data_IF_973912629556
#
_entry.id   IF_973912629556
#
_cell.length_a   1.000
_cell.length_b   1.000
_cell.length_c   1.000
_cell.angle_alpha   90.00
_cell.angle_beta   90.00
_cell.angle_gamma   90.00
#
_symmetry.space_group_name_H-M   'P 1'
#
loop_
_entity.id
_entity.type
_entity.pdbx_description
1 polymer ?
#
# COMPACT_ATOMS: atom_id res chain seq x y z
N UNK A 1 -13.00 113.68 -16.28
CA UNK A 1 -13.56 113.87 -14.73
C UNK A 1 -14.78 114.27 -14.94
N UNK A 2 -15.71 113.59 -14.26
CA UNK A 2 -17.26 113.39 -14.24
C UNK A 2 -17.70 114.92 -14.15
N UNK A 3 -18.37 115.67 -14.55
CA UNK A 3 -18.85 116.77 -14.54
C UNK A 3 -19.71 116.98 -13.00
N UNK A 4 -20.28 116.06 -12.72
CA UNK A 4 -20.77 115.93 -11.17
C UNK A 4 -20.00 116.47 -9.71
N UNK A 5 -18.40 115.46 -10.20
CA UNK A 5 -17.60 115.54 -9.14
C UNK A 5 -16.48 116.88 -9.27
N UNK A 6 -16.77 117.44 -10.09
CA UNK A 6 -15.62 118.81 -10.25
C UNK A 6 -17.12 120.04 -9.47
N UNK A 7 -18.42 119.38 -9.82
CA UNK A 7 -19.14 120.22 -9.22
C UNK A 7 -19.39 120.43 -7.42
N UNK A 8 -18.84 119.08 -7.21
CA UNK A 8 -18.69 119.06 -5.83
C UNK A 8 -17.32 119.73 -4.56
N UNK A 9 -16.62 119.54 -5.77
CA UNK A 9 -15.05 119.93 -5.50
C UNK A 9 -15.46 121.31 -5.81
N UNK A 10 -15.77 122.45 -6.59
CA UNK A 10 -16.34 123.23 -6.64
C UNK A 10 -17.05 124.29 -5.29
N UNK A 11 -18.84 123.32 -4.91
CA UNK A 11 -19.32 123.46 -3.66
C UNK A 11 -18.81 123.57 -2.59
N UNK A 12 -17.66 122.16 -2.15
CA UNK A 12 -17.21 122.14 -1.05
C UNK A 12 -15.62 123.07 -1.27
N UNK A 13 -15.31 124.04 -1.81
CA UNK A 13 -14.09 125.13 -2.49
C UNK A 13 -15.23 126.20 -1.75
N UNK A 14 -16.41 126.86 -2.34
CA UNK A 14 -17.31 127.70 -2.06
C UNK A 14 -17.25 128.01 -0.65
N UNK A 15 -17.86 126.51 0.26
CA UNK A 15 -17.92 126.54 1.59
C UNK A 15 -16.44 126.76 2.41
N UNK A 16 -15.41 126.29 1.80
CA UNK A 16 -14.20 126.83 2.26
C UNK A 16 -13.88 128.56 2.48
N UNK A 17 -14.47 128.90 1.52
CA UNK A 17 -14.17 130.48 1.24
C UNK A 17 -15.24 131.33 2.29
N UNK A 18 -16.11 130.73 2.22
CA UNK A 18 -17.28 131.26 2.64
C UNK A 18 -16.68 131.31 4.74
N UNK A 19 -16.16 130.02 5.08
CA UNK A 19 -15.73 129.77 6.32
C UNK A 19 -14.20 130.68 6.17
N UNK A 20 -13.46 130.28 5.07
CA UNK A 20 -12.32 131.77 5.37
C UNK A 20 -12.37 133.28 5.80
N UNK A 21 -13.49 133.75 4.62
CA UNK A 21 -14.21 135.42 4.65
C UNK A 21 -14.77 135.64 5.92
N UNK A 22 -15.20 134.64 6.89
CA UNK A 22 -15.63 134.91 8.54
C UNK A 22 -14.89 135.11 9.29
N UNK A 23 -15.23 136.36 9.68
CA UNK A 23 -13.97 136.84 10.53
C UNK A 23 -14.53 136.84 12.07
N UNK A 24 -14.56 136.20 13.22
CA UNK A 24 -14.96 136.84 14.39
C UNK A 24 -14.19 138.13 15.14
N UNK A 25 -14.76 138.78 14.79
CA UNK A 25 -15.10 140.21 15.43
C UNK A 25 -13.25 141.34 15.19
N UNK A 26 -13.39 142.70 14.59
CA UNK A 26 -12.60 143.41 14.23
C UNK A 26 -11.45 144.15 14.97
N UNK A 27 -10.51 142.86 15.56
CA UNK A 27 -9.40 143.60 16.15
C UNK A 27 -8.67 142.05 15.51
N UNK A 28 -7.56 141.98 14.79
CA UNK A 28 -6.40 141.37 14.84
C UNK A 28 -6.39 139.66 14.79
N UNK A 29 -6.06 139.26 13.28
CA UNK A 29 -5.19 138.60 13.08
C UNK A 29 -4.86 137.47 13.84
N UNK A 30 -5.63 136.14 13.50
CA UNK A 30 -4.87 134.84 13.28
C UNK A 30 -5.04 133.93 14.84
N UNK A 31 -5.23 132.91 14.93
CA UNK A 31 -5.31 131.70 15.09
C UNK A 31 -6.62 131.03 14.84
N UNK A 32 -6.37 130.32 13.60
CA UNK A 32 -7.33 129.10 13.20
C UNK A 32 -7.82 128.04 13.80
N UNK A 33 -6.10 127.68 14.63
CA UNK A 33 -6.07 126.58 15.24
C UNK A 33 -6.82 126.60 16.75
N UNK A 34 -7.30 128.16 17.06
CA UNK A 34 -8.08 128.07 18.31
C UNK A 34 -9.36 127.48 18.04
N UNK A 35 -9.55 126.61 19.20
CA UNK A 35 -11.12 126.35 19.54
C UNK A 35 -12.12 127.35 19.21
N UNK A 36 -13.52 126.29 18.69
CA UNK A 36 -14.18 127.77 18.51
C UNK A 36 -15.26 128.43 20.16
N UNK A 37 -14.82 126.58 20.75
CA UNK A 37 -15.87 126.97 22.25
C UNK A 37 -15.05 128.10 23.31
N UNK A 38 -13.52 128.30 23.21
CA UNK A 38 -12.65 129.80 23.37
C UNK A 38 -13.03 131.25 22.80
N UNK A 39 -12.99 131.11 21.37
CA UNK A 39 -13.74 131.91 20.69
C UNK A 39 -14.91 132.74 20.91
N UNK A 40 -16.08 132.08 20.93
CA UNK A 40 -17.69 132.35 21.24
C UNK A 40 -17.83 132.28 22.74
N UNK A 41 -18.27 131.27 22.95
CA UNK A 41 -18.74 130.25 24.29
C UNK A 41 -18.39 129.60 24.81
N UNK A 42 -18.41 128.54 25.65
CA UNK A 42 -18.71 127.14 26.10
C UNK A 42 -19.85 126.51 25.07
N UNK A 43 -20.76 126.98 24.71
CA UNK A 43 -21.93 126.30 23.85
C UNK A 43 -21.47 125.82 22.44
N UNK A 44 -20.09 126.25 22.35
CA UNK A 44 -19.90 125.60 20.64
C UNK A 44 -18.51 124.19 20.70
N UNK A 45 -18.43 123.63 19.64
CA UNK A 45 -18.18 122.87 19.52
C UNK A 45 -16.09 123.06 20.28
N UNK A 46 -15.77 122.16 21.13
CA UNK A 46 -13.87 122.43 21.22
C UNK A 46 -13.19 121.73 19.63
N UNK A 47 -14.18 122.34 18.41
CA UNK A 47 -13.27 122.08 16.98
C UNK A 47 -12.54 123.65 16.45
N UNK A 48 -11.50 122.70 16.45
CA UNK A 48 -10.75 124.64 15.73
C UNK A 48 -12.08 125.10 13.89
N UNK A 49 -11.17 126.09 13.35
CA UNK A 49 -12.17 126.14 12.33
C UNK A 49 -10.38 125.79 11.26
N UNK A 50 -9.44 125.55 11.88
CA UNK A 50 -8.39 125.03 10.86
C UNK A 50 -9.02 122.88 10.61
N UNK A 51 -9.20 122.48 12.06
CA UNK A 51 -9.88 120.99 11.62
C UNK A 51 -10.60 121.12 10.40
N UNK A 52 -11.67 122.26 10.44
CA UNK A 52 -13.08 122.16 9.55
C UNK A 52 -12.11 122.30 8.07
N UNK A 53 -11.74 123.01 7.87
CA UNK A 53 -10.61 123.11 7.03
C UNK A 53 -9.89 122.19 6.60
N UNK A 54 -9.25 121.66 7.21
CA UNK A 54 -8.02 120.48 6.94
C UNK A 54 -9.31 119.28 6.37
N UNK A 55 -10.79 118.92 6.88
CA UNK A 55 -11.48 117.92 6.38
C UNK A 55 -12.10 117.93 5.70
N UNK A 56 -11.87 119.36 4.86
CA UNK A 56 -12.31 119.70 3.41
C UNK A 56 -11.70 119.61 2.58
N UNK A 57 -10.05 119.98 3.00
CA UNK A 57 -9.20 119.30 2.13
C UNK A 57 -8.99 117.92 1.90
N UNK A 58 -9.03 117.32 2.98
CA UNK A 58 -8.79 115.81 3.01
C UNK A 58 -9.86 115.50 1.96
N UNK A 59 -11.23 116.35 1.83
CA UNK A 59 -12.13 114.90 1.04
C UNK A 59 -11.91 115.77 -0.50
N UNK A 60 -11.41 116.71 -1.02
CA UNK A 60 -11.04 117.61 -1.90
C UNK A 60 -10.15 116.88 -2.93
N UNK A 61 -9.01 116.63 -1.41
CA UNK A 61 -7.82 115.44 -2.02
C UNK A 61 -8.32 114.22 -2.80
N UNK A 62 -9.07 113.76 -1.72
CA UNK A 62 -9.47 112.43 -2.11
C UNK A 62 -10.25 112.37 -3.63
N UNK A 63 -11.29 113.40 -3.92
CA UNK A 63 -11.80 113.05 -4.81
C UNK A 63 -11.07 113.54 -6.07
N UNK A 64 -9.69 114.15 -5.92
CA UNK A 64 -9.25 115.23 -7.09
C UNK A 64 -8.23 113.48 -7.52
N UNK A 65 -7.93 112.57 -6.66
CA UNK A 65 -6.68 111.53 -6.96
C UNK A 65 -7.50 110.38 -7.28
N UNK A 66 -8.83 110.64 -7.65
CA UNK A 66 -9.74 109.61 -7.69
C UNK A 66 -10.04 109.23 -9.33
N UNK A 67 -9.69 108.35 -10.18
CA UNK A 67 -9.17 108.34 -12.10
C UNK A 67 -10.60 107.10 -12.41
N UNK A 68 -11.40 106.88 -11.52
CA UNK A 68 -12.66 106.18 -11.90
C UNK A 68 -13.94 106.37 -12.24
N UNK A 69 -14.30 105.81 -13.55
CA UNK A 69 -15.53 105.95 -13.88
C UNK A 69 -16.93 105.59 -11.85
N UNK A 70 -17.59 106.59 -12.02
CA UNK A 70 -18.66 106.49 -10.44
C UNK A 70 -19.79 105.74 -10.81
N UNK A 71 -20.44 104.85 -10.16
CA UNK A 71 -21.65 104.59 -10.36
C UNK A 71 -22.79 105.63 -10.42
N UNK A 72 -23.81 105.56 -11.22
CA UNK A 72 -24.71 106.12 -11.75
C UNK A 72 -25.59 107.02 -10.35
N UNK A 73 -25.88 106.23 -9.47
CA UNK A 73 -26.27 106.36 -7.90
C UNK A 73 -25.95 107.31 -7.04
N UNK A 74 -24.00 107.14 -7.39
CA UNK A 74 -23.31 107.99 -7.10
C UNK A 74 -23.24 109.74 -7.15
N UNK A 75 -23.20 109.42 -8.35
CA UNK A 75 -23.31 110.70 -9.10
C UNK A 75 -24.48 111.48 -9.16
N UNK A 76 -25.78 110.65 -8.59
CA UNK A 76 -26.92 111.15 -8.14
C UNK A 76 -26.83 111.60 -7.53
N UNK A 77 -26.36 110.64 -5.98
CA UNK A 77 -26.79 111.31 -4.83
C UNK A 77 -25.23 112.75 -4.57
N UNK A 78 -24.25 112.53 -5.33
CA UNK A 78 -23.51 113.52 -5.66
C UNK A 78 -24.16 115.42 -5.71
N UNK A 79 -25.21 115.12 -6.49
CA UNK A 79 -25.51 116.15 -7.31
C UNK A 79 -26.92 116.82 -6.24
N UNK A 80 -26.93 116.05 -5.37
CA UNK A 80 -28.33 115.86 -4.37
C UNK A 80 -27.49 116.86 -3.61
N UNK A 81 -26.22 116.44 -3.23
CA UNK A 81 -25.01 117.50 -2.18
C UNK A 81 -24.85 118.72 -2.28
N UNK A 82 -24.69 118.54 -4.19
CA UNK A 82 -24.17 120.00 -4.30
C UNK A 82 -25.34 120.95 -4.13
N UNK A 83 -26.57 120.73 -4.78
CA UNK A 83 -27.16 121.09 -4.90
C UNK A 83 -28.64 121.54 -3.26
N UNK A 84 -27.79 120.81 -2.12
CA UNK A 84 -27.88 121.28 -0.96
C UNK A 84 -26.96 122.11 -0.45
N UNK A 85 -25.78 121.88 -0.79
CA UNK A 85 -24.57 123.09 -0.64
C UNK A 85 -24.99 124.59 -0.86
N UNK A 86 -24.95 124.35 -1.97
CA UNK A 86 -25.77 125.41 -2.93
C UNK A 86 -26.75 126.67 -2.19
N UNK A 87 -27.97 125.86 -1.84
CA UNK A 87 -28.73 126.20 -1.60
C UNK A 87 -28.61 126.77 -0.08
N UNK A 88 -28.01 125.70 0.58
CA UNK A 88 -27.62 126.16 2.22
C UNK A 88 -26.52 127.67 2.18
N UNK A 89 -25.69 127.32 0.99
CA UNK A 89 -24.30 128.25 1.05
C UNK A 89 -24.82 129.81 0.68
N UNK A 90 -26.13 130.19 -0.21
CA UNK A 90 -26.61 131.29 -0.16
C UNK A 90 -27.32 131.70 1.23
N UNK A 91 -27.81 131.14 1.92
CA UNK A 91 -28.53 131.75 3.36
C UNK A 91 -27.17 131.83 4.12
N UNK A 92 -26.01 130.50 4.20
CA UNK A 92 -24.97 131.00 5.34
C UNK A 92 -24.15 131.91 5.54
N UNK A 93 -23.73 133.02 4.45
CA UNK A 93 -23.57 134.24 4.89
C UNK A 93 -23.96 135.44 5.26
N UNK A 94 -25.37 135.12 5.44
CA UNK A 94 -26.51 136.09 5.80
C UNK A 94 -26.76 135.50 7.40
N UNK A 95 -26.26 134.50 7.90
CA UNK A 95 -26.14 133.94 9.03
C UNK A 95 -25.43 134.40 10.04
N UNK A 96 -24.30 134.24 9.33
CA UNK A 96 -22.68 134.74 10.20
C UNK A 96 -23.62 136.09 11.13
N UNK A 97 -24.26 136.96 10.34
CA UNK A 97 -24.57 138.29 11.10
C UNK A 97 -25.42 138.09 12.29
N UNK A 98 -26.45 137.08 11.96
CA UNK A 98 -28.02 137.10 12.94
C UNK A 98 -26.53 135.90 14.18
N UNK A 99 -26.20 135.13 14.00
CA UNK A 99 -25.88 134.17 15.19
C UNK A 99 -24.69 133.44 14.75
N UNK A 100 -23.56 133.46 15.68
CA UNK A 100 -22.42 132.63 15.07
C UNK A 100 -22.62 130.80 15.20
N UNK A 101 -23.58 131.12 16.41
CA UNK A 101 -24.13 129.31 16.63
C UNK A 101 -24.72 128.53 15.49
N UNK A 102 -25.74 129.53 14.96
CA UNK A 102 -26.39 128.47 14.32
C UNK A 102 -25.53 128.84 12.79
N UNK A 103 -24.71 129.57 12.34
CA UNK A 103 -23.68 129.56 11.50
C UNK A 103 -22.68 128.27 11.48
N UNK A 104 -22.00 128.08 13.03
CA UNK A 104 -21.00 127.00 12.87
C UNK A 104 -21.91 125.38 13.00
N UNK A 105 -22.91 125.72 13.44
CA UNK A 105 -23.90 123.99 13.81
C UNK A 105 -24.69 123.79 11.93
N UNK A 106 -24.82 124.79 11.19
CA UNK A 106 -24.87 124.38 9.89
C UNK A 106 -23.79 123.89 9.32
N UNK A 107 -22.48 123.99 9.45
CA UNK A 107 -21.44 124.18 9.22
C UNK A 107 -20.82 122.37 8.83
N UNK A 108 -21.16 122.66 10.64
CA UNK A 108 -20.74 120.74 11.09
C UNK A 108 -21.66 119.69 10.24
N UNK A 109 -23.07 120.22 10.47
CA UNK A 109 -23.87 119.35 9.60
C UNK A 109 -23.77 119.04 8.51
N UNK A 110 -23.67 119.97 7.37
CA UNK A 110 -22.70 119.75 6.02
C UNK A 110 -22.01 119.02 5.91
N UNK A 111 -20.57 118.90 6.92
CA UNK A 111 -19.68 118.32 6.92
C UNK A 111 -19.90 116.78 7.50
N UNK A 112 -20.52 116.81 8.32
CA UNK A 112 -21.70 115.22 8.45
C UNK A 112 -22.30 114.62 7.75
N UNK A 113 -22.79 115.53 6.70
CA UNK A 113 -23.93 114.79 5.73
C UNK A 113 -22.82 114.19 4.66
N UNK A 114 -21.66 115.00 4.31
CA UNK A 114 -20.80 114.52 3.31
C UNK A 114 -20.06 113.79 4.21
N UNK A 115 -19.75 113.44 4.71
CA UNK A 115 -18.64 112.20 5.90
C UNK A 115 -19.45 110.84 5.67
N UNK A 116 -20.71 110.81 6.20
CA UNK A 116 -21.80 109.73 6.24
C UNK A 116 -21.38 109.19 4.59
N UNK A 117 -21.86 110.12 3.54
CA UNK A 117 -21.93 110.24 2.60
C UNK A 117 -20.69 109.38 2.00
N UNK A 118 -19.62 109.80 2.11
CA UNK A 118 -18.38 109.07 1.70
C UNK A 118 -17.97 108.22 1.87
N UNK A 119 -18.06 107.70 3.16
CA UNK A 119 -17.87 106.37 4.83
C UNK A 119 -17.96 105.57 3.58
N UNK A 120 -19.45 105.47 3.57
CA UNK A 120 -20.19 104.31 2.54
C UNK A 120 -19.77 103.75 0.86
N UNK A 121 -19.08 104.62 0.62
CA UNK A 121 -18.20 104.34 -1.05
C UNK A 121 -16.81 104.08 -0.31
N UNK A 122 -16.24 104.69 0.60
CA UNK A 122 -14.29 104.10 0.65
C UNK A 122 -14.00 103.47 1.65
N UNK A 123 -15.07 102.43 2.52
CA UNK A 123 -14.57 101.38 3.26
C UNK A 123 -13.87 100.26 2.82
N UNK A 124 -12.63 99.69 3.93
CA UNK A 124 -12.02 98.60 3.49
C UNK A 124 -12.09 97.54 3.39
N UNK A 125 -13.66 97.08 3.87
CA UNK A 125 -14.29 96.03 3.90
C UNK A 125 -14.64 95.42 2.80
N UNK A 126 -15.00 95.98 1.54
CA UNK A 126 -15.96 95.70 0.30
C UNK A 126 -14.91 95.76 -0.74
N UNK A 127 -12.98 94.89 -0.83
CA UNK A 127 -12.65 95.75 -1.76
C UNK A 127 -12.48 93.66 -2.36
N UNK A 128 -13.41 93.72 -3.13
CA UNK A 128 -12.98 92.40 -4.00
C UNK A 128 -12.03 92.17 -5.05
N UNK A 129 -11.46 93.31 -5.57
CA UNK A 129 -10.88 93.33 -6.40
C UNK A 129 -9.11 93.55 -6.45
N UNK A 130 -8.22 92.85 -6.35
CA UNK A 130 -6.82 93.53 -6.30
C UNK A 130 -6.41 94.07 -7.48
N UNK A 131 -6.92 94.63 -8.25
CA UNK A 131 -6.76 95.80 -9.25
C UNK A 131 -6.99 97.49 -7.77
N UNK A 132 -7.52 97.32 -6.73
CA UNK A 132 -8.04 98.09 -6.23
C UNK A 132 -7.21 98.86 -5.01
N UNK A 133 -5.71 97.65 -5.20
CA UNK A 133 -4.94 98.00 -3.93
C UNK A 133 -3.31 98.64 -4.35
N UNK A 134 -2.76 99.28 -3.10
CA UNK A 134 -1.17 100.52 -3.97
C UNK A 134 -0.29 99.11 -4.68
N UNK A 135 0.58 99.09 -5.51
CA UNK A 135 1.48 98.61 -5.89
C UNK A 135 2.64 97.58 -5.54
N UNK A 136 2.73 98.16 -4.40
CA UNK A 136 3.99 97.84 -3.01
C UNK A 136 3.64 96.33 -2.49
N UNK A 137 2.33 96.46 -1.96
CA UNK A 137 1.22 95.41 -1.43
C UNK A 137 1.40 94.18 -2.16
N UNK A 138 0.49 94.61 -3.51
CA UNK A 138 0.68 93.58 -3.97
C UNK A 138 2.27 92.64 -4.43
N UNK A 139 3.17 93.48 -4.46
CA UNK A 139 4.37 92.46 -4.91
C UNK A 139 5.01 92.18 -3.75
N UNK A 140 4.14 92.54 -2.53
CA UNK A 140 4.65 91.45 -1.27
C UNK A 140 4.14 90.08 -1.15
N UNK A 141 2.54 90.30 -1.26
CA UNK A 141 1.74 89.69 -1.20
C UNK A 141 2.27 88.07 -2.48
N UNK A 142 2.55 88.54 -3.70
CA UNK A 142 3.23 87.75 -4.85
C UNK A 142 4.24 87.16 -4.20
N UNK A 143 5.18 87.78 -3.87
CA UNK A 143 6.78 87.32 -3.71
C UNK A 143 6.13 86.29 -2.04
N UNK A 144 5.67 86.62 -1.25
CA UNK A 144 5.14 85.72 -0.22
C UNK A 144 4.56 84.44 -0.01
N UNK A 145 3.59 84.58 -1.35
CA UNK A 145 3.11 83.55 -2.29
C UNK A 145 4.50 82.40 -2.87
N UNK A 146 5.02 83.24 -3.54
CA UNK A 146 6.64 82.41 -4.21
C UNK A 146 7.24 81.52 -3.39
N UNK A 147 7.43 82.24 -2.61
CA UNK A 147 7.99 81.70 -0.93
C UNK A 147 7.52 80.47 -0.50
N UNK A 148 6.68 80.96 0.18
CA UNK A 148 5.31 79.86 0.47
C UNK A 148 5.12 78.47 -0.67
N UNK A 149 5.22 78.70 -1.90
CA UNK A 149 5.43 77.46 -2.86
C UNK A 149 6.58 76.92 -2.42
N UNK A 150 7.70 77.60 -2.71
CA UNK A 150 8.62 76.70 -2.30
C UNK A 150 9.28 76.33 -1.39
N UNK A 151 9.33 76.60 -0.17
CA UNK A 151 8.84 75.97 1.00
C UNK A 151 8.18 74.42 1.39
N UNK A 152 6.78 74.77 0.28
CA UNK A 152 5.58 73.43 0.24
C UNK A 152 6.92 72.24 -0.66
N UNK A 153 6.94 73.01 -1.44
CA UNK A 153 7.81 71.86 -2.46
C UNK A 153 8.97 71.28 -1.79
N UNK A 154 9.93 72.45 -0.89
CA UNK A 154 11.19 71.79 0.01
C UNK A 154 10.40 70.53 1.04
N UNK A 155 9.41 71.08 1.42
CA UNK A 155 9.01 70.48 2.71
C UNK A 155 8.50 68.88 2.10
N UNK A 156 7.81 68.96 1.37
CA UNK A 156 7.61 67.41 0.74
C UNK A 156 8.58 66.27 0.54
N UNK A 157 10.08 67.00 -0.81
CA UNK A 157 10.93 66.36 -0.55
C UNK A 157 11.67 65.83 0.58
N UNK A 158 12.28 66.89 1.32
CA UNK A 158 12.15 66.00 2.64
C UNK A 158 11.27 65.26 3.35
N UNK A 159 10.23 65.10 3.26
CA UNK A 159 9.10 64.16 3.99
C UNK A 159 9.39 62.93 3.08
N UNK A 160 10.07 63.03 2.00
CA UNK A 160 10.12 61.85 1.33
C UNK A 160 11.54 61.56 1.31
N UNK A 161 12.40 62.46 1.93
CA UNK A 161 13.93 61.46 2.27
C UNK A 161 14.15 61.36 3.62
N UNK A 162 13.39 61.53 4.55
CA UNK A 162 12.98 61.06 6.04
C UNK A 162 11.61 60.27 5.84
N UNK A 163 11.12 59.34 5.08
CA UNK A 163 10.49 57.85 4.46
C UNK A 163 11.59 57.20 4.40
N UNK A 164 12.45 57.52 3.23
CA UNK A 164 13.76 56.75 2.40
C UNK A 164 14.29 56.21 3.52
N UNK A 165 14.91 57.25 4.29
CA UNK A 165 15.93 56.66 5.75
C UNK A 165 15.44 55.91 6.54
N UNK A 166 14.28 56.27 7.06
CA UNK A 166 12.94 55.08 7.87
C UNK A 166 12.93 53.77 7.30
N UNK A 167 12.66 53.87 5.60
CA UNK A 167 12.88 52.59 5.50
C UNK A 167 14.01 51.35 5.19
N UNK A 168 15.37 52.50 4.61
CA UNK A 168 16.63 51.68 4.70
C UNK A 168 17.21 51.95 6.30
N UNK A 169 16.23 52.12 7.47
CA UNK A 169 17.00 52.17 8.41
C UNK A 169 16.09 50.79 9.47
N UNK A 170 14.82 50.69 8.85
CA UNK A 170 14.08 49.53 9.43
C UNK A 170 14.91 48.34 8.91
N UNK A 171 15.08 48.52 7.11
CA UNK A 171 15.66 47.15 6.69
C UNK A 171 17.11 46.80 7.07
N UNK A 172 17.79 47.78 7.61
CA UNK A 172 19.19 47.70 8.24
C UNK A 172 19.24 47.31 9.18
N UNK A 173 17.79 46.95 10.40
CA UNK A 173 17.54 46.17 11.62
C UNK A 173 17.06 45.16 11.69
N UNK A 174 16.87 44.75 10.39
CA UNK A 174 15.85 43.71 10.10
C UNK A 174 17.08 42.55 9.79
N UNK A 175 18.08 43.26 9.09
CA UNK A 175 19.27 42.40 7.78
C UNK A 175 19.84 41.47 8.65
N UNK A 176 19.87 41.35 10.61
CA UNK A 176 21.02 40.41 11.15
C UNK A 176 19.98 39.33 11.41
N UNK A 177 18.54 39.54 11.78
CA UNK A 177 17.66 38.50 11.91
C UNK A 177 17.71 37.80 10.86
N UNK A 178 17.52 38.47 9.37
CA UNK A 178 17.23 37.66 8.65
C UNK A 178 18.74 36.80 7.90
N UNK A 179 19.56 37.26 8.02
CA UNK A 179 21.11 36.85 8.31
C UNK A 179 21.31 35.49 8.84
N UNK A 180 20.97 35.55 9.93
CA UNK A 180 20.92 34.61 11.03
C UNK A 180 19.88 33.21 10.49
N UNK A 181 18.39 33.83 10.07
CA UNK A 181 17.59 32.95 9.52
C UNK A 181 17.93 31.89 8.32
N UNK A 182 18.62 32.51 7.27
CA UNK A 182 18.96 32.28 6.15
C UNK A 182 20.44 31.36 6.50
N UNK A 183 21.45 31.43 7.22
CA UNK A 183 21.97 29.81 7.89
C UNK A 183 21.41 29.26 8.46
N UNK A 184 20.72 29.26 9.67
CA UNK A 184 19.77 28.27 9.59
C UNK A 184 19.29 27.79 8.94
N UNK A 185 18.31 27.83 8.00
CA UNK A 185 17.73 27.16 6.95
C UNK A 185 18.80 26.37 6.31
N UNK A 186 20.22 27.70 6.09
CA UNK A 186 20.85 26.37 4.92
C UNK A 186 21.33 25.47 5.85
N UNK A 187 21.96 25.50 7.15
CA UNK A 187 22.02 23.98 7.96
C UNK A 187 21.20 22.84 7.35
N UNK A 188 19.41 23.74 7.88
CA UNK A 188 18.75 22.53 7.70
C UNK A 188 18.41 22.02 5.95
N UNK A 189 18.88 22.42 5.68
CA UNK A 189 19.07 22.44 3.90
C UNK A 189 19.72 21.32 3.65
N UNK A 190 21.04 21.22 4.22
CA UNK A 190 22.27 20.67 4.53
C UNK A 190 22.25 19.00 5.08
N UNK A 191 21.42 19.53 6.62
CA UNK A 191 21.09 18.04 7.06
C UNK A 191 19.86 17.33 6.23
N UNK A 192 19.23 18.12 5.51
CA UNK A 192 17.89 17.16 4.89
C UNK A 192 18.37 16.85 3.25
N UNK A 193 19.47 17.55 2.83
CA UNK A 193 20.20 16.69 1.44
C UNK A 193 21.43 15.59 2.27
N UNK A 194 22.00 15.52 3.82
CA UNK A 194 22.52 14.43 3.84
C UNK A 194 21.86 13.30 4.18
N UNK A 195 20.56 13.45 4.87
CA UNK A 195 19.60 12.45 5.18
C UNK A 195 18.74 11.71 3.90
N UNK A 196 18.82 12.77 2.42
CA UNK A 196 18.19 11.41 1.58
C UNK A 196 19.76 11.26 1.01
N UNK A 197 20.34 11.64 0.62
CA UNK A 197 21.64 10.97 0.58
C UNK A 197 21.86 9.41 0.73
N UNK A 198 21.91 9.76 2.14
CA UNK A 198 22.13 8.23 2.83
C UNK A 198 20.53 7.13 2.99
N UNK A 199 19.79 7.91 3.05
CA UNK A 199 18.59 7.24 2.49
C UNK A 199 18.20 6.62 0.77
N UNK A 200 18.87 7.17 0.26
CA UNK A 200 19.47 6.76 -1.23
C UNK A 200 20.09 5.75 -1.30
N UNK A 201 20.82 5.93 -0.82
CA UNK A 201 22.07 4.65 -0.52
C UNK A 201 21.14 3.94 0.03
N UNK A 202 21.08 3.33 0.80
CA UNK A 202 20.52 2.66 1.42
C UNK A 202 19.24 1.83 0.80
N UNK A 203 18.33 2.38 0.44
CA UNK A 203 17.37 2.32 -1.18
C UNK A 203 18.27 1.41 -1.96
N UNK A 204 19.17 1.85 -2.92
CA UNK A 204 19.87 1.28 -3.73
C UNK A 204 20.95 -0.34 -3.09
N UNK A 205 20.96 0.50 -2.01
CA UNK A 205 21.73 -1.40 -1.47
C UNK A 205 20.81 -2.41 -0.79
N UNK A 206 19.50 -2.07 -0.21
CA UNK A 206 18.80 -2.74 0.09
C UNK A 206 17.46 -3.40 -1.27
N UNK A 207 17.52 -2.90 -2.81
CA UNK A 207 17.63 -3.08 -3.96
C UNK A 207 18.51 -4.33 -4.36
N UNK A 208 19.66 -3.59 -4.49
CA UNK A 208 20.49 -4.84 -4.73
C UNK A 208 20.93 -5.94 -4.07
N UNK A 209 20.29 -5.67 -2.69
CA UNK A 209 20.42 -7.77 -1.73
C UNK A 209 18.94 -7.46 -2.04
N UNK A 210 18.02 -7.06 -2.15
CA UNK A 210 16.48 -8.06 -2.36
C UNK A 210 16.62 -9.08 -3.68
N UNK A 211 17.48 -7.79 -5.12
CA UNK A 211 17.90 -8.94 -6.89
C UNK A 211 18.29 -10.29 -5.94
N UNK A 212 19.51 -10.02 -5.10
CA UNK A 212 20.59 -11.13 -5.07
C UNK A 212 19.37 -12.05 -4.05
N UNK A 213 18.62 -11.51 -2.96
CA UNK A 213 17.78 -12.48 -2.37
C UNK A 213 17.07 -13.04 -3.87
N UNK A 214 16.12 -12.69 -4.66
CA UNK A 214 15.33 -12.91 -5.38
C UNK A 214 16.15 -14.13 -6.71
N UNK A 215 17.05 -14.03 -7.08
CA UNK A 215 17.92 -14.64 -7.34
C UNK A 215 18.21 -16.05 -7.23
N UNK A 216 19.01 -15.68 -5.40
CA UNK A 216 18.93 -17.45 -4.80
C UNK A 216 17.38 -18.36 -4.23
N UNK A 217 16.75 -17.03 -4.58
CA UNK A 217 14.96 -17.93 -4.14
C UNK A 217 14.85 -18.87 -5.18
N UNK A 218 14.79 -17.83 -6.65
CA UNK A 218 14.84 -18.54 -7.79
C UNK A 218 15.40 -20.52 -7.71
N UNK A 219 16.63 -19.62 -7.78
CA UNK A 219 18.14 -20.88 -7.85
C UNK A 219 17.57 -22.05 -6.85
N UNK A 220 17.67 -21.76 -5.79
CA UNK A 220 16.44 -22.97 -4.38
C UNK A 220 15.82 -23.54 -4.95
N UNK A 221 14.25 -22.84 -5.25
CA UNK A 221 13.33 -23.68 -5.97
C UNK A 221 13.79 -24.33 -6.98
N UNK A 222 14.39 -24.08 -7.92
CA UNK A 222 15.09 -24.74 -9.15
C UNK A 222 15.72 -25.77 -8.42
N UNK A 223 16.31 -26.22 -7.85
CA UNK A 223 16.74 -27.07 -7.34
C UNK A 223 16.21 -28.13 -6.27
N UNK A 224 14.69 -27.21 -5.87
CA UNK A 224 14.26 -28.04 -5.02
C UNK A 224 13.04 -28.88 -6.09
N UNK A 225 12.90 -28.25 -7.45
CA UNK A 225 11.81 -28.90 -8.34
C UNK A 225 12.79 -29.88 -9.05
N UNK A 226 13.89 -29.80 -9.43
CA UNK A 226 14.72 -30.79 -9.69
C UNK A 226 15.05 -32.30 -8.81
N UNK A 227 15.52 -31.66 -7.42
CA UNK A 227 15.79 -32.98 -6.77
C UNK A 227 14.30 -34.07 -6.39
N UNK A 228 12.87 -33.18 -6.27
CA UNK A 228 11.48 -33.46 -6.75
C UNK A 228 11.29 -34.62 -7.42
N UNK A 229 12.02 -34.24 -8.71
CA UNK A 229 11.75 -34.78 -10.06
C UNK A 229 12.17 -36.10 -9.57
N UNK A 230 14.12 -35.91 -9.53
CA UNK A 230 14.84 -36.99 -9.43
C UNK A 230 14.64 -38.16 -8.20
N UNK A 231 13.54 -37.36 -7.24
CA UNK A 231 13.00 -37.98 -6.13
C UNK A 231 11.98 -39.17 -7.23
N UNK A 232 11.22 -38.24 -7.45
CA UNK A 232 9.56 -39.03 -8.27
C UNK A 232 10.27 -40.33 -9.28
N UNK A 233 11.49 -40.15 -9.67
CA UNK A 233 12.08 -40.97 -10.66
C UNK A 233 12.55 -42.28 -10.05
N UNK A 234 13.49 -41.99 -8.37
CA UNK A 234 13.64 -43.04 -7.95
C UNK A 234 12.98 -43.63 -7.23
N UNK A 235 11.70 -43.01 -7.42
CA UNK A 235 10.46 -43.97 -6.54
C UNK A 235 9.70 -44.53 -7.10
N UNK A 236 10.17 -44.44 -8.82
CA UNK A 236 9.07 -45.20 -9.75
C UNK A 236 10.18 -46.28 -9.90
N UNK A 237 11.47 -45.80 -10.41
CA UNK A 237 12.18 -47.01 -10.30
C UNK A 237 12.44 -47.79 -9.30
N UNK A 238 12.25 -47.67 -8.20
CA UNK A 238 12.28 -48.86 -6.86
C UNK A 238 10.88 -49.43 -6.59
N UNK A 239 10.03 -48.89 -6.88
CA UNK A 239 8.37 -49.91 -6.82
C UNK A 239 8.81 -50.71 -8.08
N UNK A 240 8.77 -50.44 -9.38
CA UNK A 240 9.19 -51.15 -10.18
C UNK A 240 10.49 -52.27 -10.41
N UNK A 241 11.42 -52.15 -9.68
CA UNK A 241 12.29 -52.79 -9.22
C UNK A 241 12.07 -54.00 -8.47
N UNK A 242 11.23 -53.39 -7.22
CA UNK A 242 10.59 -54.18 -6.06
C UNK A 242 9.60 -55.19 -6.59
N UNK A 243 9.00 -54.91 -7.62
CA UNK A 243 7.68 -56.20 -8.08
C UNK A 243 8.63 -56.77 -9.07
N UNK A 244 9.60 -56.53 -9.71
CA UNK A 244 10.26 -57.31 -10.66
C UNK A 244 11.52 -58.37 -9.52
N UNK A 245 12.07 -57.87 -8.35
CA UNK A 245 12.60 -58.68 -7.38
C UNK A 245 11.82 -59.86 -6.70
N UNK A 246 10.34 -59.15 -6.62
CA UNK A 246 9.47 -59.88 -6.21
C UNK A 246 8.99 -61.49 -6.75
N UNK A 247 8.82 -60.98 -7.92
CA UNK A 247 8.29 -61.94 -8.94
C UNK A 247 9.31 -62.90 -9.49
N UNK A 248 10.60 -62.34 -9.66
CA UNK A 248 11.66 -63.31 -9.63
C UNK A 248 12.21 -63.68 -8.38
N UNK A 249 12.12 -63.18 -7.40
CA UNK A 249 12.19 -64.30 -6.45
C UNK A 249 11.51 -65.15 -5.66
N UNK A 250 10.50 -64.82 -6.54
CA UNK A 250 9.12 -66.13 -6.19
C UNK A 250 9.46 -67.33 -7.24
N UNK A 251 9.90 -66.93 -8.28
CA UNK A 251 10.00 -67.81 -9.26
C UNK A 251 11.40 -68.51 -9.00
N UNK A 252 12.26 -67.72 -8.81
CA UNK A 252 13.73 -68.81 -8.20
C UNK A 252 13.28 -70.17 -7.27
N UNK A 253 12.77 -69.50 -6.14
CA UNK A 253 12.25 -70.16 -5.00
C UNK A 253 11.42 -71.23 -5.49
N UNK A 254 10.77 -71.35 -6.21
CA UNK A 254 9.87 -72.45 -6.89
C UNK A 254 10.35 -73.32 -7.75
N UNK A 255 11.58 -72.89 -8.59
CA UNK A 255 12.46 -73.43 -9.05
C UNK A 255 13.39 -74.02 -8.38
N UNK A 256 14.31 -73.22 -7.95
CA UNK A 256 14.78 -74.13 -6.41
C UNK A 256 14.03 -75.82 -6.02
N UNK A 257 12.84 -75.54 -5.06
CA UNK A 257 11.65 -76.87 -4.15
C UNK A 257 11.25 -77.55 -5.81
N UNK A 258 11.21 -77.07 -7.15
CA UNK A 258 11.14 -77.62 -8.07
C UNK A 258 12.27 -79.00 -8.07
N UNK A 259 13.36 -78.16 -8.74
CA UNK A 259 15.22 -78.74 -8.80
C UNK A 259 14.89 -79.82 -7.61
N UNK A 260 15.09 -79.48 -6.04
CA UNK A 260 15.12 -80.07 -4.92
C UNK A 260 13.94 -81.34 -5.10
N UNK A 261 13.00 -81.15 -5.45
CA UNK A 261 12.21 -82.38 -5.59
C UNK A 261 12.42 -83.37 -6.38
N UNK A 262 12.88 -82.99 -7.69
CA UNK A 262 13.26 -83.60 -8.93
C UNK A 262 14.39 -84.74 -8.41
N UNK A 263 15.57 -84.01 -7.67
CA UNK A 263 16.79 -84.96 -7.30
C UNK A 263 16.42 -86.14 -6.26
N UNK A 264 15.00 -85.73 -5.20
CA UNK A 264 15.00 -86.67 -4.70
C UNK A 264 14.11 -87.60 -5.15
N UNK A 265 12.87 -87.20 -6.36
CA UNK A 265 12.80 -88.45 -7.36
C UNK A 265 13.73 -89.27 -8.08
N UNK A 266 14.89 -88.84 -8.58
CA UNK A 266 15.90 -89.47 -9.10
C UNK A 266 16.71 -90.23 -8.23
N UNK A 267 16.95 -90.17 -7.20
CA UNK A 267 17.41 -90.79 -5.76
C UNK A 267 16.47 -91.95 -5.54
N UNK A 268 15.06 -91.79 -5.71
CA UNK A 268 14.31 -92.89 -5.30
C UNK A 268 13.86 -93.84 -6.72
N UNK A 269 14.32 -93.38 -7.81
CA UNK A 269 14.50 -94.17 -8.92
C UNK A 269 15.80 -94.98 -9.13
N UNK A 270 16.53 -94.89 -8.38
CA UNK A 270 17.55 -95.49 -8.26
C UNK A 270 17.35 -96.86 -7.47
N UNK A 271 17.22 -96.15 -6.29
CA UNK A 271 16.33 -96.99 -5.21
C UNK A 271 16.05 -98.55 -5.74
N UNK A 272 14.67 -97.67 -6.62
CA UNK A 272 13.85 -98.79 -7.38
C UNK A 272 14.71 -99.53 -8.26
N UNK A 273 15.23 -98.91 -9.07
CA UNK A 273 15.72 -100.31 -9.79
C UNK A 273 16.73 -101.30 -9.06
N UNK A 274 17.44 -100.83 -8.41
CA UNK A 274 18.55 -101.43 -7.52
C UNK A 274 17.32 -102.58 -6.92
N UNK A 275 16.43 -102.37 -6.19
CA UNK A 275 15.53 -103.11 -5.46
C UNK A 275 15.07 -104.39 -7.05
N UNK A 276 14.63 -104.26 -7.77
CA UNK A 276 14.45 -104.55 -9.02
C UNK A 276 15.67 -105.44 -9.32
N UNK A 277 17.16 -105.02 -9.16
CA UNK A 277 17.81 -105.81 -9.41
C UNK A 277 18.07 -106.83 -8.40
N UNK A 278 17.96 -106.40 -7.09
CA UNK A 278 18.30 -107.57 -5.69
C UNK A 278 17.05 -108.37 -5.91
N UNK A 279 15.26 -108.49 -6.36
CA UNK A 279 14.27 -108.96 -6.60
C UNK A 279 14.80 -110.21 -8.02
N UNK A 280 15.22 -109.92 -8.82
CA UNK A 280 15.99 -110.41 -9.80
C UNK A 280 17.08 -111.41 -9.63
N UNK A 281 17.92 -111.28 -8.88
CA UNK A 281 19.20 -111.87 -8.53
C UNK A 281 18.35 -113.21 -7.53
N UNK A 282 17.67 -112.23 -6.38
CA UNK A 282 17.14 -113.25 -5.06
C UNK A 282 16.13 -114.38 -6.30
N UNK A 283 15.66 -114.05 -7.00
CA UNK A 283 14.24 -114.90 -7.47
C UNK A 283 15.37 -116.09 -8.58
N UNK A 284 16.84 -115.54 -9.32
CA UNK A 284 17.33 -116.74 -10.10
C UNK A 284 17.76 -117.18 -9.11
N UNK A 285 18.50 -116.94 -7.94
CA UNK A 285 19.18 -117.39 -6.97
C UNK A 285 18.27 -119.24 -6.31
N UNK A 286 16.81 -118.56 -6.19
CA UNK A 286 15.91 -119.55 -5.79
C UNK A 286 15.08 -120.39 -6.47
N UNK A 287 15.03 -119.67 -7.55
CA UNK A 287 14.59 -120.85 -9.35
C UNK A 287 15.55 -121.91 -9.19
N UNK A 288 16.65 -121.63 -9.15
CA UNK A 288 17.92 -123.03 -9.12
C UNK A 288 18.03 -123.72 -7.97
N UNK A 289 17.89 -123.07 -6.85
CA UNK A 289 17.54 -123.99 -5.22
C UNK A 289 16.33 -124.63 -5.78
N UNK A 290 15.14 -124.15 -6.33
CA UNK A 290 14.04 -125.31 -5.95
C UNK A 290 13.99 -125.98 -7.73
N UNK A 291 14.55 -125.68 -8.86
CA UNK A 291 14.57 -126.83 -9.63
C UNK A 291 15.97 -128.08 -8.88
N UNK A 292 16.60 -127.57 -8.62
CA UNK A 292 18.07 -128.52 -7.72
C UNK A 292 17.04 -129.52 -6.62
N UNK A 293 16.30 -129.41 -5.67
CA UNK A 293 15.24 -129.88 -4.72
C UNK A 293 13.95 -130.66 -5.54
N UNK A 294 13.04 -130.14 -6.64
CA UNK A 294 12.49 -130.69 -7.04
C UNK A 294 12.99 -131.99 -8.20
N UNK A 295 14.16 -131.78 -8.31
CA UNK A 295 14.97 -133.41 -9.48
C UNK A 295 15.52 -134.35 -8.16
N UNK A 296 15.80 -134.30 -6.52
CA UNK A 296 16.02 -135.29 -6.46
C UNK A 296 14.69 -135.14 -5.64
N UNK A 297 14.73 -136.95 -4.82
CA UNK A 297 13.14 -137.18 -4.57
C UNK A 297 12.99 -136.93 -3.07
N UNK A 298 13.09 -135.66 -2.15
CA UNK A 298 12.71 -134.84 -0.67
C UNK A 298 11.32 -134.85 -0.44
N UNK A 299 11.69 -135.23 0.39
CA UNK A 299 9.88 -134.73 1.03
C UNK A 299 9.30 -133.58 0.87
N UNK A 300 7.83 -133.29 1.07
CA UNK A 300 7.16 -132.23 0.29
C UNK A 300 7.34 -131.36 1.63
N UNK A 301 7.12 -131.49 2.93
CA UNK A 301 7.89 -130.61 3.53
C UNK A 301 8.67 -130.08 3.41
N UNK A 302 9.88 -130.26 3.10
CA UNK A 302 10.98 -129.48 2.97
C UNK A 302 10.59 -128.34 1.54
N UNK A 303 9.97 -128.99 0.54
CA UNK A 303 10.01 -127.80 -0.71
C UNK A 303 8.99 -127.14 -0.44
N UNK A 304 8.21 -127.06 0.41
CA UNK A 304 6.99 -125.97 1.05
C UNK A 304 7.84 -125.35 1.98
N UNK A 305 8.96 -125.30 2.99
CA UNK A 305 9.50 -124.26 3.57
C UNK A 305 10.41 -123.87 2.59
N UNK A 306 11.23 -124.40 1.61
CA UNK A 306 12.10 -123.96 0.72
C UNK A 306 10.69 -122.25 -0.20
N UNK A 307 9.45 -122.83 -0.28
CA UNK A 307 8.83 -121.67 -0.83
C UNK A 307 8.07 -120.82 0.20
N UNK A 308 8.34 -120.86 1.09
CA UNK A 308 7.81 -119.94 2.13
C UNK A 308 8.84 -119.11 2.13
N UNK A 309 10.27 -119.80 2.48
CA UNK A 309 11.46 -118.68 2.72
C UNK A 309 11.96 -118.24 1.20
N UNK A 310 11.68 -118.56 0.44
CA UNK A 310 11.48 -117.66 -0.99
C UNK A 310 10.32 -116.26 -0.98
N UNK A 311 8.91 -117.14 -0.54
CA UNK A 311 8.11 -115.41 -0.41
C UNK A 311 8.44 -114.50 0.33
N UNK A 312 9.12 -115.03 1.95
CA UNK A 312 9.36 -113.87 2.61
C UNK A 312 11.00 -113.03 2.38
N UNK A 313 11.90 -113.91 1.59
CA UNK A 313 13.16 -113.28 0.96
C UNK A 313 12.20 -112.34 -0.48
N UNK A 314 11.63 -113.12 -1.12
CA UNK A 314 11.03 -111.81 -2.15
C UNK A 314 10.37 -110.80 -1.76
N UNK A 315 9.45 -110.90 -0.43
CA UNK A 315 9.01 -109.77 0.16
C UNK A 315 9.24 -108.47 0.39
N UNK A 316 10.54 -108.23 0.78
CA UNK A 316 10.83 -107.24 1.34
C UNK A 316 11.60 -106.58 -0.19
N UNK A 317 12.18 -106.92 -0.99
CA UNK A 317 12.47 -105.93 -1.93
C UNK A 317 11.01 -105.31 -3.20
N UNK A 318 9.98 -106.56 -3.11
CA UNK A 318 8.73 -106.17 -3.68
C UNK A 318 8.08 -105.14 -2.98
N UNK A 319 8.34 -104.82 -1.68
CA UNK A 319 7.35 -103.98 -1.02
C UNK A 319 8.25 -102.60 -0.98
N UNK A 320 9.20 -102.79 -1.08
CA UNK A 320 10.38 -101.44 -1.56
C UNK A 320 10.07 -100.77 -2.69
N UNK A 321 9.88 -101.67 -3.39
CA UNK A 321 10.26 -101.57 -5.32
C UNK A 321 8.28 -100.63 -5.12
N UNK A 322 7.06 -101.31 -4.54
CA UNK A 322 5.36 -100.31 -4.74
C UNK A 322 5.80 -99.14 -3.52
N UNK A 323 6.59 -98.71 -2.67
CA UNK A 323 6.47 -97.78 -1.99
C UNK A 323 7.39 -96.97 -2.96
N UNK A 324 8.54 -97.47 -3.19
CA UNK A 324 8.99 -95.90 -4.14
C UNK A 324 8.54 -95.87 -5.48
N UNK A 325 7.51 -96.67 -6.19
CA UNK A 325 6.95 -96.34 -7.36
C UNK A 325 5.94 -95.84 -6.71
N UNK A 326 5.15 -95.09 -5.84
CA UNK A 326 4.19 -94.31 -5.66
C UNK A 326 5.08 -92.98 -4.97
N UNK A 327 6.02 -92.76 -4.34
CA UNK A 327 6.55 -91.81 -3.73
C UNK A 327 7.30 -91.34 -5.24
N UNK A 328 7.95 -91.64 -6.00
CA UNK A 328 8.41 -91.44 -7.27
C UNK A 328 7.04 -90.42 -8.17
N UNK A 329 6.07 -91.27 -8.24
CA UNK A 329 4.73 -90.55 -8.49
C UNK A 329 4.36 -89.16 -8.39
N UNK A 330 4.49 -89.30 -6.67
CA UNK A 330 4.03 -88.25 -5.92
C UNK A 330 4.87 -86.81 -6.04
N UNK A 331 6.47 -87.45 -5.89
CA UNK A 331 7.16 -86.49 -6.09
C UNK A 331 7.13 -85.70 -7.51
N UNK A 332 7.19 -86.50 -8.17
CA UNK A 332 7.18 -86.15 -9.96
C UNK A 332 6.36 -85.04 -9.96
N UNK A 333 4.96 -85.23 -9.86
CA UNK A 333 3.64 -84.41 -9.73
C UNK A 333 3.98 -83.49 -8.64
N UNK A 334 4.23 -83.07 -7.76
CA UNK A 334 5.07 -82.25 -7.00
C UNK A 334 5.80 -81.18 -8.00
N UNK A 335 7.12 -81.67 -7.90
CA UNK A 335 8.19 -81.36 -8.66
C UNK A 335 7.28 -80.84 -9.92
N UNK A 336 6.06 -80.78 -10.56
CA UNK A 336 6.31 -80.63 -12.33
C UNK A 336 4.95 -79.27 -11.64
N UNK A 337 4.34 -79.20 -10.43
CA UNK A 337 3.41 -78.28 -9.85
C UNK A 337 4.17 -76.82 -9.34
N UNK A 338 5.39 -77.14 -8.76
CA UNK A 338 6.22 -75.79 -8.59
C UNK A 338 6.80 -75.84 -10.14
N UNK A 339 7.21 -76.66 -10.75
CA UNK A 339 8.01 -75.86 -12.19
C UNK A 339 6.85 -75.14 -12.67
N UNK A 340 5.74 -75.46 -12.74
CA UNK A 340 4.74 -74.83 -13.36
C UNK A 340 4.17 -73.48 -12.44
N UNK A 341 4.16 -73.46 -11.24
CA UNK A 341 4.15 -71.91 -10.58
C UNK A 341 5.66 -71.05 -10.98
N UNK A 342 6.82 -71.83 -11.09
CA UNK A 342 8.06 -71.01 -11.02
C UNK A 342 7.71 -70.51 -12.70
N UNK A 343 6.85 -70.87 -13.54
CA UNK A 343 7.11 -70.43 -14.97
C UNK A 343 6.00 -69.29 -15.39
N UNK A 344 4.99 -69.62 -14.16
CA UNK A 344 3.97 -68.77 -14.50
C UNK A 344 4.64 -67.08 -12.81
N UNK A 345 5.04 -67.70 -12.48
CA UNK A 345 5.68 -66.31 -11.88
C UNK A 345 6.91 -66.00 -12.30
N UNK A 346 7.57 -66.53 -13.58
CA UNK A 346 8.89 -66.04 -14.01
C UNK A 346 8.11 -65.39 -15.34
N UNK A 347 6.87 -65.53 -15.79
CA UNK A 347 6.57 -65.10 -17.24
C UNK A 347 5.37 -63.84 -16.54
N UNK A 348 4.84 -63.82 -15.47
CA UNK A 348 4.24 -62.50 -14.85
C UNK A 348 5.03 -61.10 -15.35
N UNK A 349 5.68 -60.79 -15.30
CA UNK A 349 7.12 -59.84 -15.28
C UNK A 349 7.23 -59.24 -16.52
N UNK A 350 6.92 -60.51 -17.48
CA UNK A 350 7.14 -59.98 -19.08
C UNK A 350 5.55 -59.65 -19.62
N UNK A 351 5.03 -60.58 -19.14
CA UNK A 351 2.90 -60.27 -19.38
C UNK A 351 2.66 -58.75 -18.49
N UNK A 352 3.15 -58.45 -17.18
CA UNK A 352 2.70 -57.18 -16.65
C UNK A 352 3.48 -55.91 -17.58
N UNK A 353 4.58 -56.34 -18.35
CA UNK A 353 5.16 -54.91 -18.73
C UNK A 353 4.21 -55.08 -19.63
N UNK A 354 4.22 -55.95 -20.71
CA UNK A 354 3.23 -56.09 -21.90
C UNK A 354 2.02 -55.21 -22.03
N UNK A 355 1.15 -55.76 -20.61
CA UNK A 355 -0.30 -55.24 -20.56
C UNK A 355 0.06 -54.18 -20.00
N UNK A 356 1.03 -53.17 -19.37
CA UNK A 356 1.07 -52.07 -18.69
C UNK A 356 0.50 -51.13 -19.85
N UNK A 357 1.22 -51.31 -20.89
CA UNK A 357 1.23 -50.51 -21.98
C UNK A 357 0.21 -50.53 -22.96
N UNK A 358 -1.25 -51.51 -22.71
CA UNK A 358 -2.17 -51.71 -23.41
C UNK A 358 -3.42 -51.17 -23.22
N UNK A 359 -3.57 -52.20 -21.21
CA UNK A 359 -5.38 -51.88 -20.17
C UNK A 359 -4.74 -52.02 -19.01
N UNK A 360 -4.93 -50.90 -17.75
CA UNK A 360 -4.77 -51.69 -16.75
C UNK A 360 -6.24 -52.34 -16.23
N UNK A 361 -7.15 -52.61 -16.91
CA UNK A 361 -7.89 -54.00 -16.20
C UNK A 361 -7.40 -55.19 -16.53
N UNK A 362 -6.33 -55.44 -17.84
CA UNK A 362 -5.78 -56.24 -18.35
C UNK A 362 -4.93 -56.69 -16.86
N UNK A 363 -3.99 -55.78 -17.02
CA UNK A 363 -2.75 -55.88 -15.43
C UNK A 363 -3.75 -56.60 -14.16
N UNK A 364 -4.85 -56.13 -14.08
CA UNK A 364 -5.63 -56.86 -12.63
C UNK A 364 -5.83 -57.61 -12.43
N UNK A 365 -6.93 -58.00 -13.98
CA UNK A 365 -7.31 -59.91 -14.60
C UNK A 365 -6.08 -60.51 -14.14
N UNK A 366 -4.87 -60.13 -14.88
CA UNK A 366 -3.46 -61.13 -15.22
C UNK A 366 -2.92 -61.45 -13.77
N UNK A 367 -2.83 -60.11 -12.76
CA UNK A 367 -2.69 -60.30 -11.40
C UNK A 367 -3.43 -61.37 -10.64
N UNK A 368 -4.89 -60.65 -10.80
CA UNK A 368 -5.87 -62.38 -10.10
C UNK A 368 -5.45 -63.60 -10.25
N UNK A 369 -5.33 -63.83 -11.75
CA UNK A 369 -4.90 -64.86 -12.14
C UNK A 369 -3.45 -65.59 -12.02
N UNK A 370 -2.83 -64.98 -11.99
CA UNK A 370 -1.35 -64.96 -11.54
C UNK A 370 -1.25 -65.86 -9.98
N UNK A 371 -2.33 -64.84 -8.92
CA UNK A 371 -2.43 -65.07 -7.41
C UNK A 371 -3.42 -66.45 -7.43
N UNK A 372 -4.48 -66.70 -8.02
CA UNK A 372 -5.17 -67.83 -7.96
C UNK A 372 -4.56 -69.12 -8.30
N UNK A 373 -3.38 -69.10 -9.71
CA UNK A 373 -2.72 -70.11 -9.71
C UNK A 373 -1.76 -70.44 -8.37
N UNK A 374 -0.79 -69.27 -7.88
CA UNK A 374 -0.17 -69.54 -7.02
C UNK A 374 -0.72 -70.45 -5.26
N UNK A 375 -1.68 -70.04 -4.99
CA UNK A 375 -2.54 -69.98 -4.41
C UNK A 375 -3.38 -71.30 -4.14
N UNK A 376 -3.38 -72.14 -5.64
CA UNK A 376 -4.18 -73.35 -5.66
C UNK A 376 -3.09 -74.51 -5.05
N UNK A 377 -4.26 -75.13 -3.67
CA UNK A 377 -3.12 -76.00 -3.24
C UNK A 377 -2.20 -77.30 -3.64
N UNK A 378 -1.27 -77.50 -3.77
CA UNK A 378 -0.37 -78.32 -4.77
C UNK A 378 -1.14 -79.93 -4.39
N UNK A 379 -1.73 -80.33 -3.33
CA UNK A 379 -2.32 -81.41 -3.07
C UNK A 379 -3.80 -82.01 -4.21
N UNK A 380 -3.93 -80.78 -5.18
CA UNK A 380 -5.17 -81.39 -5.94
C UNK A 380 -4.76 -82.39 -6.18
N UNK A 381 -3.70 -83.28 -7.30
CA UNK A 381 -2.95 -83.76 -7.78
C UNK A 381 -3.27 -85.10 -7.46
N UNK A 382 -2.76 -84.71 -5.63
CA UNK A 382 -2.55 -86.18 -4.79
C UNK A 382 -3.75 -86.60 -4.66
N UNK A 383 -4.63 -86.62 -5.52
CA UNK A 383 -6.34 -87.08 -4.98
C UNK A 383 -6.56 -88.22 -4.18
N UNK A 384 -7.21 -88.37 -3.08
CA UNK A 384 -8.00 -88.90 -1.71
C UNK A 384 -8.28 -90.62 -1.74
N UNK A 385 -7.07 -90.80 -2.54
CA UNK A 385 -7.44 -92.72 -2.78
C UNK A 385 -5.88 -92.76 -2.73
N UNK A 386 -5.28 -92.94 -1.64
CA UNK A 386 -4.07 -93.91 -0.72
C UNK A 386 -4.64 -94.64 -0.11
N UNK A 387 -5.25 -96.30 -0.70
CA UNK A 387 -5.10 -96.71 0.22
C UNK A 387 -3.50 -97.02 1.19
N UNK A 388 -4.05 -97.13 2.59
CA UNK A 388 -2.71 -97.09 3.56
C UNK A 388 -1.75 -97.44 3.38
N UNK A 389 -1.96 -98.74 3.32
CA UNK A 389 -0.61 -99.68 3.29
C UNK A 389 -0.88 -100.49 1.12
N UNK A 390 0.38 -100.80 1.58
CA UNK A 390 0.70 -101.81 -0.33
C UNK A 390 -0.27 -103.19 -0.26
N UNK A 391 -0.27 -103.90 1.22
CA UNK A 391 -0.94 -105.24 1.05
C UNK A 391 -2.33 -104.51 0.97
N UNK A 392 -3.29 -103.51 1.54
CA UNK A 392 -4.18 -103.30 1.36
C UNK A 392 -5.13 -103.25 0.15
N UNK A 393 -4.04 -102.60 -0.92
CA UNK A 393 -4.15 -101.96 -2.34
C UNK A 393 -4.32 -104.18 -2.84
N UNK A 394 -3.18 -104.24 -2.43
CA UNK A 394 -3.29 -105.72 -3.32
C UNK A 394 -4.27 -106.42 -2.97
N UNK A 395 -4.77 -106.79 -1.44
CA UNK A 395 -6.08 -107.44 -1.41
C UNK A 395 -7.41 -106.89 -1.46
N UNK A 396 -7.46 -105.51 -2.11
CA UNK A 396 -8.47 -105.10 -3.08
C UNK A 396 -8.46 -105.60 -4.18
N UNK A 397 -7.23 -106.14 -5.25
CA UNK A 397 -7.20 -106.10 -6.18
C UNK A 397 -8.28 -107.29 -6.68
N UNK A 398 -9.33 -107.03 -7.49
CA UNK A 398 -10.48 -108.12 -7.89
C UNK A 398 -10.41 -109.43 -8.09
N UNK A 399 -8.75 -110.15 -8.49
CA UNK A 399 -8.46 -111.09 -8.62
C UNK A 399 -8.14 -112.08 -7.83
N UNK A 400 -7.41 -110.76 -6.33
CA UNK A 400 -7.48 -111.93 -5.33
C UNK A 400 -8.41 -111.89 -4.42
N UNK A 401 -9.52 -111.09 -4.48
CA UNK A 401 -10.85 -111.22 -4.10
C UNK A 401 -11.79 -112.43 -4.28
N UNK A 402 -11.42 -112.53 -5.55
CA UNK A 402 -11.97 -113.33 -6.31
C UNK A 402 -11.54 -115.07 -5.69
N UNK A 403 -10.26 -114.74 -5.73
CA UNK A 403 -9.23 -116.44 -4.70
C UNK A 403 -10.04 -116.68 -3.72
N UNK A 404 -10.09 -115.18 -2.74
CA UNK A 404 -10.57 -115.71 -1.61
C UNK A 404 -11.30 -115.86 -1.14
N UNK A 405 -12.72 -115.58 -2.26
CA UNK A 405 -14.22 -115.88 -1.69
C UNK A 405 -14.09 -117.57 -2.33
N UNK A 406 -13.23 -117.85 -2.92
CA UNK A 406 -13.39 -119.31 -3.45
C UNK A 406 -12.73 -120.59 -2.28
N UNK A 407 -12.04 -119.57 -2.03
CA UNK A 407 -11.31 -120.61 -0.85
C UNK A 407 -11.51 -120.03 0.97
N UNK A 408 -13.06 -120.89 1.38
CA UNK A 408 -13.43 -119.97 2.55
C UNK A 408 -12.55 -120.29 3.88
N UNK A 409 -12.14 -121.03 3.81
CA UNK A 409 -11.15 -121.77 4.94
C UNK A 409 -9.50 -120.40 5.02
N UNK A 410 -9.07 -119.91 3.81
CA UNK A 410 -7.90 -119.34 3.71
C UNK A 410 -8.30 -117.56 4.65
N UNK A 411 -9.81 -117.41 3.96
CA UNK A 411 -10.44 -116.42 4.11
C UNK A 411 -10.23 -116.19 5.76
N UNK A 412 -11.02 -117.16 6.35
CA UNK A 412 -11.20 -116.77 8.22
C UNK A 412 -10.13 -116.97 8.50
N UNK A 413 -9.20 -117.64 7.93
CA UNK A 413 -7.61 -117.65 9.23
C UNK A 413 -7.13 -116.30 8.63
N UNK A 414 -6.81 -116.25 7.54
CA UNK A 414 -6.36 -114.48 7.61
C UNK A 414 -6.83 -113.14 8.13
N UNK A 415 -8.17 -113.33 8.22
CA UNK A 415 -9.12 -112.17 9.32
C UNK A 415 -8.96 -112.30 10.70
N UNK A 416 -8.41 -113.60 11.34
CA UNK A 416 -8.09 -113.72 12.74
C UNK A 416 -6.46 -113.46 12.86
N UNK A 417 -5.47 -114.02 11.59
CA UNK A 417 -4.35 -112.80 11.72
C UNK A 417 -4.50 -111.62 12.09
N UNK A 418 -5.15 -110.90 11.48
CA UNK A 418 -5.42 -109.41 11.18
C UNK A 418 -6.22 -108.81 12.34
N UNK A 419 -7.11 -109.90 13.09
CA UNK A 419 -7.52 -109.50 14.57
C UNK A 419 -7.32 -109.52 15.85
N UNK A 420 -6.36 -110.06 15.45
CA UNK A 420 -5.45 -110.46 17.13
C UNK A 420 -4.19 -109.72 17.39
N UNK A 421 -3.91 -108.35 16.34
CA UNK A 421 -2.62 -107.40 16.33
C UNK A 421 -3.25 -106.08 16.80
N UNK A 422 -4.95 -105.52 17.28
CA UNK A 422 -5.19 -104.51 17.75
C UNK A 422 -4.71 -104.14 19.00
N UNK A 423 -4.18 -103.42 19.37
CA UNK A 423 -4.21 -102.03 20.65
C UNK A 423 -2.83 -101.79 21.25
N UNK A 424 -2.66 -100.74 21.99
CA UNK A 424 -3.96 -99.27 21.71
C UNK A 424 -3.12 -98.63 21.96
N UNK A 425 -2.65 -97.37 20.75
CA UNK A 425 -2.96 -95.84 21.52
C UNK A 425 -3.12 -95.24 20.35
N UNK A 426 -4.27 -94.05 20.98
CA UNK A 426 -4.48 -92.84 20.81
C UNK A 426 -3.32 -91.97 21.15
N UNK A 427 -2.85 -91.04 20.24
CA UNK A 427 -2.39 -89.49 20.63
C UNK A 427 -3.61 -88.78 20.72
N UNK A 428 -3.54 -88.19 21.62
CA UNK A 428 -4.53 -86.47 21.76
C UNK A 428 -4.55 -85.91 20.07
N UNK A 429 -5.82 -85.34 20.02
CA UNK A 429 -6.43 -83.90 19.18
C UNK A 429 -5.43 -82.97 19.78
N UNK A 430 -4.38 -82.14 19.02
CA UNK A 430 -3.71 -81.08 19.58
C UNK A 430 -4.83 -79.98 18.95
N UNK A 431 -5.11 -79.46 20.03
CA UNK A 431 -5.55 -77.75 19.95
C UNK A 431 -4.80 -77.04 18.84
N UNK A 432 -6.00 -76.13 18.52
CA UNK A 432 -5.31 -75.33 17.22
C UNK A 432 -4.92 -73.80 18.02
N UNK A 433 -3.82 -73.12 17.61
CA UNK A 433 -2.81 -72.40 18.21
C UNK A 433 -3.62 -71.04 18.22
N UNK A 434 -3.78 -70.55 19.22
CA UNK A 434 -4.40 -68.88 18.88
C UNK A 434 -4.17 -67.88 17.50
N UNK A 435 -4.86 -67.44 17.21
CA UNK A 435 -4.31 -66.25 16.18
C UNK A 435 -4.48 -64.63 16.82
N UNK A 436 -2.80 -64.47 16.37
CA UNK A 436 -2.90 -63.27 16.62
C UNK A 436 -3.66 -62.14 15.96
N UNK A 437 -4.29 -61.90 17.04
CA UNK A 437 -5.54 -60.87 16.81
C UNK A 437 -5.67 -59.95 17.76
N UNK A 438 -4.84 -59.44 19.05
CA UNK A 438 -4.83 -58.83 19.62
C UNK A 438 -3.56 -58.26 20.20
N UNK A 439 -2.85 -56.90 19.29
CA UNK A 439 -1.89 -56.47 19.51
C UNK A 439 -1.69 -54.82 19.31
N UNK A 440 -3.13 -54.44 18.77
CA UNK A 440 -3.94 -53.31 19.01
C UNK A 440 -4.16 -52.04 19.79
N UNK A 441 -3.99 -52.72 21.30
CA UNK A 441 -4.61 -51.92 21.94
C UNK A 441 -3.94 -51.95 23.42
N UNK A 442 -3.20 -52.47 23.30
CA UNK A 442 -1.54 -51.65 24.61
C UNK A 442 -1.07 -50.81 24.55
N UNK A 443 -0.86 -49.50 23.33
CA UNK A 443 0.43 -48.99 23.16
C UNK A 443 -0.64 -47.67 23.33
N UNK A 444 -1.85 -47.14 23.72
CA UNK A 444 -2.14 -46.25 24.22
C UNK A 444 -2.68 -46.15 26.11
N UNK A 445 -1.60 -46.80 26.68
CA UNK A 445 -1.47 -46.15 28.48
C UNK A 445 -0.54 -46.64 29.12
N UNK A 446 0.73 -45.92 28.06
CA UNK A 446 1.84 -45.84 29.00
C UNK A 446 2.71 -44.68 28.52
N UNK A 447 2.92 -43.93 28.76
CA UNK A 447 3.76 -42.50 29.03
C UNK A 447 4.44 -42.20 27.44
#
# INVERSE_FOLDING_TARGET
MNEEVQSIIDALSKIKDIILRVHPTASSVENINVPLNIIFNSNFPAVSKKTILDFIDTEIFRLNNLNSSFSEDFLSNLDKIVSFIDNESTKIEALFNQSNAIFFDKIISIISLINITFQKYFDWEHVEDLKKVPREVKQRVLTVQQSLNEVEESSQEIQSKIKTINEAYDAATELPVLLEDLKRSRVDIDLVKNNSNTGYANIQSNKTRSENDLTSIQNTKQAAENLLDEAREILKQMQEKLTMSTSTGLAHAFSNRSDQLKKTSTWWTGGFIVSLIFTFLIAFNRFNDLKGTITQDTPISYVVIQILISLISLSAPVWFAIISSKQIQKLFTLSEDYAYKASISASYEGYRQEAYDVDADLVKKLLNTALTKVDEAPLRLVGKEQSSSPFEELINQPQIKQLLDEIPEAKDKLLRIFSNNESPDKPKKLQPVPSTENIEQEESKSA
#
